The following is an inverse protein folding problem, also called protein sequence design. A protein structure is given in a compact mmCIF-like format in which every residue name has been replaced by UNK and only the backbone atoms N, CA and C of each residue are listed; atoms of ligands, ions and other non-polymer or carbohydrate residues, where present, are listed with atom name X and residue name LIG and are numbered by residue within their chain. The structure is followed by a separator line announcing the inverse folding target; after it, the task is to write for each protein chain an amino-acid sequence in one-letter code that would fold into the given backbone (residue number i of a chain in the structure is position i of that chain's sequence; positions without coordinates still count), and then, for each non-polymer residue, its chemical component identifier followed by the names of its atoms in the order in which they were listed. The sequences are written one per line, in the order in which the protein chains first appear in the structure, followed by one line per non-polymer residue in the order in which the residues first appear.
data_IF_763861629095
#
_entry.id   IF_763861629095
#
_cell.length_a   1.000
_cell.length_b   1.000
_cell.length_c   1.000
_cell.angle_alpha   90.00
_cell.angle_beta   90.00
_cell.angle_gamma   90.00
#
_symmetry.space_group_name_H-M   'P 1'
#
loop_
_entity.id
_entity.type
_entity.pdbx_description
1 polymer ?
#
# COMPACT_ATOMS: atom_id res chain seq x y z
N UNK A 1 25.12 23.06 47.16
CA UNK A 1 24.80 23.63 45.46
C UNK A 1 24.65 22.34 44.39
N UNK A 2 26.09 21.31 44.62
CA UNK A 2 26.61 20.54 44.42
C UNK A 2 25.57 19.59 43.75
N UNK A 3 24.50 19.05 44.18
CA UNK A 3 23.29 18.28 44.00
C UNK A 3 22.08 19.18 43.58
N UNK A 4 22.08 20.20 43.49
CA UNK A 4 20.93 20.91 42.62
C UNK A 4 21.69 20.74 41.23
N UNK A 5 22.88 21.16 40.90
CA UNK A 5 23.34 20.90 39.52
C UNK A 5 23.39 19.60 38.79
N UNK A 6 23.44 18.86 39.74
CA UNK A 6 23.14 16.89 39.40
C UNK A 6 21.62 16.64 38.79
N UNK A 7 21.10 17.35 39.51
CA UNK A 7 19.39 17.09 39.29
C UNK A 7 18.65 17.74 38.02
N UNK A 8 19.78 19.04 37.59
CA UNK A 8 19.14 19.94 36.39
C UNK A 8 19.77 19.40 35.19
N UNK A 9 21.36 18.37 35.76
CA UNK A 9 21.75 17.95 34.28
C UNK A 9 21.12 16.70 34.03
N UNK A 10 20.42 16.13 35.27
CA UNK A 10 19.81 14.32 34.95
C UNK A 10 18.07 14.80 34.59
N UNK A 11 17.49 15.95 34.78
CA UNK A 11 16.16 16.49 33.94
C UNK A 11 16.48 16.97 32.90
N UNK A 12 17.95 17.39 31.99
CA UNK A 12 18.77 17.86 31.03
C UNK A 12 18.51 16.78 29.73
N UNK A 13 18.86 15.77 30.83
CA UNK A 13 19.22 14.26 30.09
C UNK A 13 18.23 13.56 29.63
N UNK A 14 17.17 13.53 30.67
CA UNK A 14 15.54 13.31 30.17
C UNK A 14 14.95 13.89 29.05
N UNK A 15 15.08 14.66 28.99
CA UNK A 15 14.70 15.47 28.21
C UNK A 15 15.11 15.49 26.54
N UNK A 16 16.12 15.45 26.33
CA UNK A 16 16.94 15.31 25.35
C UNK A 16 16.13 13.76 24.75
N UNK A 17 16.17 12.74 26.01
CA UNK A 17 15.74 11.12 25.28
C UNK A 17 14.37 10.95 24.43
N UNK A 18 13.40 11.77 25.29
CA UNK A 18 12.08 11.66 24.58
C UNK A 18 11.83 12.53 23.26
N UNK A 19 12.61 13.24 22.81
CA UNK A 19 13.06 13.75 21.49
C UNK A 19 12.91 13.23 20.32
N UNK A 20 13.24 11.61 20.45
CA UNK A 20 13.61 10.76 19.55
C UNK A 20 12.96 9.37 18.70
N UNK A 21 11.66 10.15 19.94
CA UNK A 21 10.68 8.67 19.77
C UNK A 21 9.29 9.14 18.44
N UNK A 22 9.51 10.01 18.10
CA UNK A 22 8.42 10.71 17.07
C UNK A 22 8.48 10.48 15.52
N UNK A 23 9.95 10.07 14.92
CA UNK A 23 10.04 9.56 13.91
C UNK A 23 10.02 8.73 12.94
N UNK A 24 9.42 7.50 13.29
CA UNK A 24 9.39 6.31 12.81
C UNK A 24 8.12 6.34 11.79
N UNK A 25 7.78 7.45 10.99
CA UNK A 25 6.77 6.79 9.69
C UNK A 25 7.68 5.62 9.08
N UNK A 26 6.43 4.65 8.91
CA UNK A 26 7.09 3.46 8.11
C UNK A 26 7.06 4.07 6.74
N UNK A 27 7.94 4.06 6.15
CA UNK A 27 7.75 4.74 4.40
C UNK A 27 7.97 3.16 3.71
N UNK A 28 6.46 3.25 3.61
CA UNK A 28 6.73 2.06 2.77
C UNK A 28 7.23 2.04 1.49
N UNK A 29 7.42 1.19 0.92
CA UNK A 29 8.12 1.13 -1.01
C UNK A 29 6.76 1.84 -1.36
N UNK A 30 6.80 2.58 -2.77
CA UNK A 30 6.28 3.17 -3.34
C UNK A 30 6.50 1.77 -4.60
N UNK A 31 5.23 1.75 -5.57
CA UNK A 31 4.82 0.86 -6.78
C UNK A 31 4.62 1.27 -7.33
N UNK A 32 4.51 1.85 -9.00
CA UNK A 32 3.87 2.37 -10.24
C UNK A 32 3.90 1.21 -11.36
N UNK A 33 2.17 0.80 -11.44
CA UNK A 33 1.41 -0.38 -11.90
C UNK A 33 0.86 0.50 -13.01
N UNK A 34 1.44 -0.10 -13.82
CA UNK A 34 0.42 0.68 -15.47
C UNK A 34 -1.31 0.03 -15.49
N UNK A 35 -1.94 0.65 -15.71
CA UNK A 35 -3.54 0.07 -15.74
C UNK A 35 -3.50 -0.54 -17.05
N UNK A 36 -3.81 -1.95 -16.77
CA UNK A 36 -3.87 -3.07 -17.90
C UNK A 36 -5.18 -3.38 -17.68
N UNK A 37 -6.76 -3.52 -18.20
CA UNK A 37 -7.67 -3.74 -18.43
C UNK A 37 -8.07 -5.35 -18.70
N UNK A 38 -6.86 -5.92 -19.23
CA UNK A 38 -6.89 -7.47 -19.24
C UNK A 38 -6.59 -7.85 -17.56
N UNK A 39 -6.24 -7.70 -16.98
CA UNK A 39 -5.72 -7.76 -15.37
C UNK A 39 -5.98 -7.03 -14.15
N UNK A 40 -6.79 -5.89 -14.48
CA UNK A 40 -7.18 -5.21 -13.48
C UNK A 40 -8.93 -4.86 -14.11
N UNK A 41 -9.92 -5.11 -13.51
CA UNK A 41 -11.35 -4.54 -13.82
C UNK A 41 -11.49 -3.97 -12.77
N UNK A 42 -12.42 -2.65 -13.32
CA UNK A 42 -12.81 -1.19 -12.76
C UNK A 42 -14.05 -1.78 -12.44
N UNK A 43 -14.61 -1.08 -10.68
CA UNK A 43 -16.29 -1.49 -10.55
C UNK A 43 -16.35 0.10 -9.83
N UNK A 44 -17.62 0.24 -9.26
CA UNK A 44 -18.04 1.33 -8.83
C UNK A 44 -18.73 0.46 -7.36
N UNK A 45 -18.77 0.87 -6.09
CA UNK A 45 -19.46 0.42 -4.79
C UNK A 45 -20.87 0.85 -5.26
N UNK A 46 -21.98 0.08 -4.86
CA UNK A 46 -23.56 0.70 -5.43
C UNK A 46 -23.84 1.26 -4.63
N UNK A 47 -23.78 1.09 -3.17
CA UNK A 47 -23.95 1.85 -2.12
C UNK A 47 -22.62 3.12 -1.46
N UNK A 48 -21.66 3.41 -1.34
CA UNK A 48 -20.73 4.22 -0.88
C UNK A 48 -20.11 4.70 -2.54
N UNK A 49 -20.76 4.54 -3.65
CA UNK A 49 -20.51 4.97 -4.45
C UNK A 49 -18.56 5.20 -4.93
N UNK A 50 -17.35 4.48 -4.12
CA UNK A 50 -16.22 4.74 -4.14
C UNK A 50 -15.81 3.84 -5.56
N UNK A 51 -15.10 3.92 -6.18
CA UNK A 51 -14.14 3.33 -7.14
C UNK A 51 -13.65 2.27 -6.87
N UNK A 52 -13.14 0.88 -7.15
CA UNK A 52 -12.48 -0.27 -6.99
C UNK A 52 -12.14 -0.43 -8.08
N UNK A 53 -10.59 -1.47 -7.67
CA UNK A 53 -10.03 -2.42 -8.55
C UNK A 53 -10.02 -4.20 -8.50
N UNK A 54 -10.20 -5.22 -8.69
CA UNK A 54 -9.69 -6.41 -8.55
C UNK A 54 -8.97 -7.27 -9.26
N UNK A 55 -8.07 -8.15 -9.35
CA UNK A 55 -7.54 -8.70 -10.46
C UNK A 55 -8.51 -9.59 -10.97
N UNK A 56 -8.44 -9.79 -12.43
CA UNK A 56 -9.29 -10.88 -13.34
C UNK A 56 -9.31 -12.59 -12.92
N UNK A 57 -7.85 -12.90 -12.38
CA UNK A 57 -7.64 -14.03 -12.32
C UNK A 57 -8.69 -14.85 -11.27
N UNK A 58 -9.04 -13.68 -10.39
CA UNK A 58 -9.83 -13.85 -9.29
C UNK A 58 -11.45 -14.27 -9.42
N UNK A 59 -11.36 -15.34 -10.21
CA UNK A 59 -12.67 -15.49 -11.08
C UNK A 59 -14.14 -16.15 -10.05
N UNK A 60 -13.28 -16.42 -8.95
CA UNK A 60 -14.68 -16.80 -7.50
C UNK A 60 -14.57 -16.56 -6.22
N UNK A 61 -13.82 -15.11 -6.36
CA UNK A 61 -13.89 -14.52 -5.08
C UNK A 61 -14.38 -12.98 -5.35
N UNK A 62 -15.96 -12.85 -4.90
CA UNK A 62 -16.37 -11.67 -5.29
C UNK A 62 -15.65 -10.21 -4.13
N UNK A 63 -15.24 -10.96 -3.34
CA UNK A 63 -15.16 -10.25 -2.09
C UNK A 63 -14.20 -10.46 -1.29
N UNK A 64 -12.93 -10.64 -1.13
CA UNK A 64 -11.63 -10.60 -0.46
C UNK A 64 -10.70 -9.40 -0.47
N UNK A 65 -10.25 -9.52 -1.70
CA UNK A 65 -9.18 -8.57 -1.80
C UNK A 65 -9.30 -7.35 -2.79
N UNK A 66 -9.10 -5.98 -2.80
CA UNK A 66 -9.50 -5.38 -3.49
C UNK A 66 -8.63 -3.61 -3.10
N UNK A 67 -8.40 -3.14 -4.67
CA UNK A 67 -7.72 -1.83 -4.46
C UNK A 67 -8.47 -0.68 -4.85
N UNK A 68 -9.02 0.33 -4.11
CA UNK A 68 -10.07 1.49 -3.89
C UNK A 68 -8.74 2.96 -4.59
N UNK A 69 -9.79 3.71 -4.97
CA UNK A 69 -9.34 4.85 -5.76
C UNK A 69 -9.32 5.87 -4.50
N UNK A 70 -8.00 6.29 -4.02
CA UNK A 70 -8.04 7.46 -3.57
C UNK A 70 -7.32 8.80 -4.24
N UNK A 71 -8.51 9.89 -3.58
CA UNK A 71 -8.16 11.19 -4.10
C UNK A 71 -6.85 11.66 -3.74
N UNK A 72 -5.81 11.88 -4.69
CA UNK A 72 -4.31 12.48 -4.41
C UNK A 72 -4.75 13.96 -4.41
N UNK A 73 -3.98 13.86 -2.73
CA UNK A 73 -3.42 15.28 -2.46
C UNK A 73 -2.70 15.92 -2.73
N UNK A 74 -1.57 15.19 -3.77
CA UNK A 74 -0.53 15.74 -3.83
C UNK A 74 -0.05 15.37 -5.13
N UNK A 75 0.66 16.38 -5.81
CA UNK A 75 1.21 16.19 -7.25
C UNK A 75 2.36 14.97 -7.12
N UNK A 76 2.13 13.74 -7.31
CA UNK A 76 2.97 12.91 -7.84
C UNK A 76 3.72 13.03 -9.14
N UNK A 77 4.56 12.82 -9.56
CA UNK A 77 5.66 12.30 -10.35
C UNK A 77 5.82 11.28 -10.32
N UNK A 78 5.94 10.42 -11.86
CA UNK A 78 6.11 8.62 -12.11
C UNK A 78 7.35 9.09 -12.13
N UNK A 79 8.28 8.41 -11.56
CA UNK A 79 9.94 7.64 -11.68
C UNK A 79 9.65 7.02 -12.94
N UNK A 80 8.86 5.59 -12.70
CA UNK A 80 8.89 4.38 -13.54
C UNK A 80 7.51 3.67 -13.34
N UNK A 81 7.22 2.93 -13.97
CA UNK A 81 6.26 2.04 -14.01
C UNK A 81 6.68 0.58 -14.41
N UNK A 82 5.90 -0.26 -13.63
CA UNK A 82 5.34 -1.87 -13.86
C UNK A 82 4.23 -2.30 -15.06
N UNK A 83 4.46 -2.75 -15.50
CA UNK A 83 3.55 -3.80 -16.13
C UNK A 83 2.72 -4.61 -15.38
N UNK A 84 1.24 -4.85 -15.38
CA UNK A 84 0.76 -5.25 -14.55
C UNK A 84 1.32 -7.03 -14.77
N UNK A 85 1.27 -7.45 -15.86
CA UNK A 85 1.74 -8.98 -16.64
C UNK A 85 2.87 -9.36 -15.72
N UNK A 86 4.17 -8.31 -16.00
CA UNK A 86 5.45 -8.31 -15.04
C UNK A 86 5.35 -8.76 -13.70
N UNK A 87 4.12 -7.75 -12.98
CA UNK A 87 4.13 -7.48 -11.54
C UNK A 87 3.79 -9.04 -11.36
N UNK A 88 3.06 -9.47 -11.47
CA UNK A 88 2.12 -10.64 -11.53
C UNK A 88 2.94 -12.01 -11.62
N UNK A 89 3.56 -11.81 -12.56
CA UNK A 89 5.10 -13.02 -12.98
C UNK A 89 6.23 -12.72 -11.97
N UNK A 90 6.24 -11.35 -11.37
CA UNK A 90 7.62 -11.33 -10.37
C UNK A 90 7.79 -12.30 -9.43
N UNK A 91 8.88 -12.59 -8.70
CA UNK A 91 9.34 -13.84 -7.63
C UNK A 91 8.42 -13.48 -6.56
N UNK A 92 7.82 -12.27 -5.95
CA UNK A 92 7.52 -11.42 -5.02
C UNK A 92 6.01 -12.05 -5.14
N UNK A 93 4.93 -11.72 -6.04
CA UNK A 93 3.60 -12.02 -6.24
C UNK A 93 3.88 -13.38 -6.69
N UNK A 94 4.48 -14.35 -6.86
CA UNK A 94 4.63 -15.63 -6.94
C UNK A 94 4.69 -16.05 -5.82
N UNK A 95 4.84 -15.74 -4.77
CA UNK A 95 4.98 -16.27 -3.37
C UNK A 95 3.15 -16.35 -3.19
N UNK A 96 2.51 -15.21 -3.45
CA UNK A 96 1.11 -15.05 -3.16
C UNK A 96 0.45 -15.80 -3.87
N UNK A 97 0.85 -17.30 -4.88
CA UNK A 97 0.21 -18.03 -5.23
C UNK A 97 0.75 -19.48 -4.72
N UNK A 98 1.87 -20.21 -4.30
CA UNK A 98 2.42 -21.35 -3.20
C UNK A 98 1.69 -22.13 -3.80
N UNK A 99 1.70 -22.25 -5.14
CA UNK A 99 1.05 -23.75 -6.09
C UNK A 99 -0.07 -23.69 -6.40
N UNK A 100 -0.87 -23.27 -5.75
CA UNK A 100 -2.85 -22.73 -6.47
C UNK A 100 -2.56 -22.28 -7.90
N UNK A 101 -3.53 -22.61 -8.33
CA UNK A 101 -3.89 -21.81 -9.86
C UNK A 101 -4.07 -20.34 -9.93
N UNK A 102 -4.49 -20.04 -8.90
CA UNK A 102 -5.32 -18.44 -8.41
C UNK A 102 -4.70 -17.89 -7.30
N UNK A 103 -4.22 -16.78 -6.82
CA UNK A 103 -3.65 -16.41 -6.09
C UNK A 103 -4.46 -16.37 -5.00
N UNK A 104 -3.42 -15.83 -3.59
CA UNK A 104 -4.09 -15.89 -2.29
C UNK A 104 -4.51 -14.61 -2.08
N UNK A 105 -5.60 -14.34 -1.49
CA UNK A 105 -6.09 -12.90 -1.94
C UNK A 105 -5.62 -12.07 -0.30
N UNK A 106 -5.42 -13.02 0.99
CA UNK A 106 -4.81 -12.48 2.28
C UNK A 106 -3.15 -12.41 1.82
N UNK A 107 -2.55 -13.26 0.96
CA UNK A 107 -1.02 -12.65 0.52
C UNK A 107 -1.13 -11.63 -0.37
N UNK A 108 -1.67 -11.58 -1.24
CA UNK A 108 -1.94 -10.22 -1.97
C UNK A 108 -2.42 -8.89 -0.88
N UNK A 109 -2.62 -8.59 -0.39
CA UNK A 109 -3.53 -7.70 1.03
C UNK A 109 -2.50 -7.76 1.34
N UNK A 110 -1.68 -8.83 1.98
CA UNK A 110 -0.22 -8.59 2.90
C UNK A 110 1.22 -7.79 1.72
N UNK A 111 0.89 -8.08 0.36
CA UNK A 111 1.84 -7.97 -0.26
C UNK A 111 1.76 -6.13 -0.31
N UNK A 112 0.49 -6.02 -1.15
CA UNK A 112 0.08 -4.94 -0.97
C UNK A 112 0.00 -3.76 0.01
N UNK A 113 -0.81 -4.16 1.61
CA UNK A 113 -0.25 -3.23 2.45
C UNK A 113 1.02 -2.68 3.07
N UNK A 114 1.92 -3.13 2.61
CA UNK A 114 3.64 -2.78 2.98
C UNK A 114 3.72 -1.71 1.70
N UNK A 115 3.04 -1.18 0.87
CA UNK A 115 3.62 -0.81 -0.18
C UNK A 115 2.67 0.61 -0.72
N UNK A 116 3.10 2.07 -1.08
CA UNK A 116 2.48 3.10 -1.42
C UNK A 116 1.92 2.29 -3.00
N UNK A 117 0.69 2.37 -3.86
CA UNK A 117 0.08 2.19 -4.71
C UNK A 117 0.17 2.86 -5.82
N UNK A 118 0.24 3.17 -6.94
CA UNK A 118 0.28 4.21 -7.84
C UNK A 118 -0.10 3.50 -9.24
N UNK A 119 -1.29 3.68 -9.45
CA UNK A 119 -2.18 3.05 -10.84
C UNK A 119 -1.57 4.50 -12.06
N UNK A 120 -1.22 3.87 -12.94
CA UNK A 120 -0.76 5.00 -14.05
C UNK A 120 -1.69 4.80 -15.41
N UNK A 121 -2.46 5.99 -14.99
CA UNK A 121 -3.15 5.57 -16.81
C UNK A 121 -2.63 7.03 -17.86
N UNK A 122 -3.04 6.68 -18.72
CA UNK A 122 -2.08 7.58 -20.26
C UNK A 122 -1.82 9.32 -19.45
N UNK A 123 -3.14 9.53 -19.22
CA UNK A 123 -3.02 11.10 -18.72
C UNK A 123 -3.50 11.42 -17.06
N UNK A 124 -3.43 10.39 -16.27
CA UNK A 124 -3.48 10.55 -15.12
C UNK A 124 -2.67 9.24 -14.00
N UNK A 125 -2.60 9.75 -13.03
CA UNK A 125 -2.28 8.84 -11.89
C UNK A 125 -2.94 8.92 -10.83
N UNK A 126 -3.18 7.41 -10.13
CA UNK A 126 -4.26 7.57 -8.94
C UNK A 126 -3.78 6.86 -8.28
N UNK A 127 -3.84 7.17 -6.94
CA UNK A 127 -3.71 6.36 -5.65
C UNK A 127 -4.52 5.45 -5.65
N UNK A 128 -4.15 4.24 -4.93
CA UNK A 128 -4.62 3.20 -4.50
C UNK A 128 -4.75 2.85 -3.31
N UNK A 129 -5.41 2.30 -2.42
CA UNK A 129 -5.77 1.94 -1.19
C UNK A 129 -6.10 0.15 -0.96
N UNK A 130 -4.94 -0.46 -0.78
CA UNK A 130 -5.20 -1.74 -0.63
C UNK A 130 -6.13 -2.19 0.32
N UNK A 131 -7.44 -2.92 0.34
CA UNK A 131 -8.45 -3.56 0.74
C UNK A 131 -8.78 -4.73 1.09
N UNK A 132 -9.37 -5.68 2.19
CA UNK A 132 -9.67 -6.74 1.87
C UNK A 132 -10.66 -6.89 3.17
N UNK A 133 -11.75 -7.50 2.32
CA UNK A 133 -12.67 -8.23 3.40
C UNK A 133 -13.13 -9.24 4.04
N UNK A 134 -12.43 -9.10 5.40
CA UNK A 134 -12.93 -10.11 6.50
C UNK A 134 -14.52 -10.35 6.68
N UNK A 135 -14.64 -11.73 5.97
CA UNK A 135 -16.62 -11.87 6.50
C UNK A 135 -16.15 -12.26 7.96
#
# INVERSE_FOLDING_TARGET
MRNKIKIVFLTLITLCLFSKIQAQTNIKDTIFIKYDKTFLIKKIHPIEKYTYYYFKEDVNSEDAFYLIEKSLNKKVRTKSYINLKKLLNSKEIRKCIKGKKVFDDWELAKYFNKKTVFLVKKDSIIELEPNYLTN
#
